data_IF_220952989251
#
_entry.id   IF_220952989251
#
_cell.length_a   1.000
_cell.length_b   1.000
_cell.length_c   1.000
_cell.angle_alpha   90.00
_cell.angle_beta   90.00
_cell.angle_gamma   90.00
#
_symmetry.space_group_name_H-M   'P 1'
#
loop_
_entity.id
_entity.type
_entity.pdbx_description
1 polymer ?
#
# COMPACT_ATOMS: atom_id res chain seq x y z
N UNK A 1 -3.28 1.10 -8.41
CA UNK A 1 -3.50 -0.20 -8.94
C UNK A 1 -2.71 -1.46 -8.75
N UNK A 2 -1.20 -1.18 -8.47
CA UNK A 2 -0.51 -1.97 -7.95
C UNK A 2 0.52 -1.75 -6.47
N UNK A 3 0.56 -3.22 -5.34
CA UNK A 3 1.84 -3.00 -4.01
C UNK A 3 2.54 -3.89 -4.68
N UNK A 4 3.50 -3.45 -4.66
CA UNK A 4 4.87 -3.51 -4.71
C UNK A 4 5.92 -3.63 -3.63
N UNK A 5 6.51 -2.81 -3.65
CA UNK A 5 8.07 -2.31 -2.39
C UNK A 5 6.44 -1.36 -1.24
N UNK A 6 5.75 -0.64 -1.62
CA UNK A 6 4.81 0.18 -0.69
C UNK A 6 5.57 2.12 -0.47
N UNK A 7 6.90 2.30 -1.26
CA UNK A 7 7.34 3.40 -0.95
C UNK A 7 6.50 4.80 -1.56
N UNK A 8 5.84 4.24 -2.80
CA UNK A 8 4.99 5.38 -3.62
C UNK A 8 3.88 5.22 -2.31
N UNK A 9 3.08 4.63 -1.72
CA UNK A 9 1.83 4.68 -0.77
C UNK A 9 2.50 5.23 0.79
N UNK A 10 3.68 5.43 0.78
CA UNK A 10 3.69 5.63 2.29
C UNK A 10 4.16 7.46 2.21
N UNK A 11 4.57 7.68 1.17
CA UNK A 11 5.16 9.05 0.39
C UNK A 11 3.84 9.73 0.47
N UNK A 12 2.59 9.42 -0.44
CA UNK A 12 1.53 9.86 -0.89
C UNK A 12 0.57 10.23 0.58
N UNK A 13 0.57 8.87 1.44
CA UNK A 13 -0.24 9.06 2.99
C UNK A 13 0.47 10.04 3.78
N UNK A 14 1.65 10.34 3.63
CA UNK A 14 2.62 11.29 4.63
C UNK A 14 2.04 12.79 4.27
N UNK A 15 1.96 13.20 2.79
CA UNK A 15 1.19 13.72 2.19
C UNK A 15 -0.31 14.64 2.37
N UNK A 16 -0.96 13.05 2.48
CA UNK A 16 -2.47 13.70 2.97
C UNK A 16 -2.62 13.62 4.53
N UNK A 17 -1.76 13.18 4.96
CA UNK A 17 -1.77 13.18 6.69
C UNK A 17 -0.93 15.13 7.25
N UNK A 18 -0.48 15.22 6.42
CA UNK A 18 0.35 16.54 6.50
C UNK A 18 -0.64 17.69 6.36
N UNK A 19 -2.03 17.43 5.23
CA UNK A 19 -3.26 18.48 5.02
C UNK A 19 -4.00 17.65 5.78
N UNK A 20 -3.94 17.29 7.11
CA UNK A 20 -5.13 17.04 8.48
C UNK A 20 -5.67 15.99 7.75
N UNK A 21 -5.74 14.85 6.59
CA UNK A 21 -6.37 13.41 5.85
C UNK A 21 -6.03 12.66 6.89
N UNK A 22 -7.23 11.57 7.12
CA UNK A 22 -6.98 10.46 8.18
C UNK A 22 -6.96 9.48 6.60
N UNK A 23 -6.05 8.83 7.27
CA UNK A 23 -5.35 7.42 6.29
C UNK A 23 -7.23 6.95 7.11
N UNK A 24 -7.87 6.07 6.00
CA UNK A 24 -8.36 4.80 6.88
C UNK A 24 -8.10 3.28 6.11
N UNK A 25 -7.20 3.44 5.20
CA UNK A 25 -7.05 1.85 4.62
C UNK A 25 -6.74 2.33 3.15
N UNK A 26 -6.10 1.06 2.48
CA UNK A 26 -5.47 1.13 0.91
C UNK A 26 -5.87 -0.20 0.27
N UNK A 27 -6.07 0.10 -0.74
CA UNK A 27 -7.12 -0.47 -1.65
C UNK A 27 -6.22 -0.71 -3.02
N UNK A 28 -5.47 -2.10 -3.48
CA UNK A 28 -5.25 -2.41 -4.50
C UNK A 28 -5.44 -3.45 -5.07
N UNK A 29 -5.65 -3.00 -6.83
CA UNK A 29 -6.00 -4.38 -7.45
C UNK A 29 -4.91 -5.72 -7.76
N UNK A 30 -3.73 -5.41 -7.79
CA UNK A 30 -2.87 -6.29 -7.34
C UNK A 30 -1.98 -5.98 -6.46
N UNK A 31 -1.54 -7.29 -5.93
CA UNK A 31 -0.16 -7.38 -4.93
C UNK A 31 0.95 -8.32 -5.21
N UNK A 32 2.20 -7.86 -4.98
CA UNK A 32 3.59 -8.70 -5.51
C UNK A 32 3.76 -8.97 -3.65
N UNK A 33 3.22 -10.02 -3.23
CA UNK A 33 4.04 -10.10 -1.97
C UNK A 33 5.14 -10.16 -1.36
N UNK A 34 5.71 -10.86 -2.37
CA UNK A 34 7.53 -11.44 -1.89
C UNK A 34 7.81 -10.05 -2.11
N UNK A 35 7.56 -8.82 -2.07
CA UNK A 35 8.25 -7.19 -2.23
C UNK A 35 7.69 -6.68 -0.72
N UNK A 36 7.33 -7.56 0.06
CA UNK A 36 7.02 -7.15 1.47
C UNK A 36 6.34 -5.44 1.59
N UNK A 37 5.53 -5.00 0.85
CA UNK A 37 4.76 -3.39 0.40
C UNK A 37 4.39 -3.30 1.56
N UNK A 38 3.42 -4.25 2.19
CA UNK A 38 2.86 -4.40 3.42
C UNK A 38 3.72 -3.52 4.25
N UNK A 39 4.70 -4.17 4.82
CA UNK A 39 5.38 -3.69 6.16
C UNK A 39 5.64 -2.15 5.92
N UNK A 40 5.11 -1.23 5.03
CA UNK A 40 5.73 -0.22 4.85
C UNK A 40 4.22 0.84 5.09
N UNK A 41 2.99 0.50 5.66
CA UNK A 41 1.68 1.31 5.25
C UNK A 41 1.33 0.13 7.18
N UNK A 42 0.87 1.33 7.82
CA UNK A 42 0.39 1.06 8.89
C UNK A 42 -1.24 1.20 8.80
N UNK A 43 -1.92 1.14 7.70
CA UNK A 43 -3.61 1.10 7.55
C UNK A 43 -3.59 -0.30 7.06
N UNK A 44 -5.09 -0.66 7.15
CA UNK A 44 -5.39 -2.02 6.63
C UNK A 44 -5.56 -2.02 5.04
N UNK A 45 -4.85 -3.27 4.55
CA UNK A 45 -4.50 -3.26 3.04
C UNK A 45 -5.68 -4.49 2.90
N UNK A 46 -6.36 -3.97 1.41
CA UNK A 46 -7.12 -4.86 0.42
C UNK A 46 -6.48 -4.67 -0.94
N UNK A 47 -6.55 -5.94 -1.09
CA UNK A 47 -5.66 -6.17 -2.49
C UNK A 47 -6.92 -7.65 -3.15
N UNK A 48 -7.49 -7.22 -4.58
CA UNK A 48 -8.24 -8.09 -5.30
C UNK A 48 -7.71 -9.31 -5.93
N UNK A 49 -6.16 -9.47 -5.98
CA UNK A 49 -5.34 -10.86 -6.38
C UNK A 49 -3.95 -10.43 -5.78
N UNK A 50 -3.46 -11.63 -5.58
CA UNK A 50 -2.00 -11.74 -5.03
C UNK A 50 -0.99 -12.18 -5.73
N UNK A 51 -0.11 -11.69 -6.07
CA UNK A 51 0.66 -12.98 -6.43
C UNK A 51 2.37 -13.03 -6.05
N UNK A 52 2.83 -14.44 -5.98
CA UNK A 52 4.32 -14.58 -5.60
C UNK A 52 5.31 -14.58 -7.18
N UNK A 53 6.39 -13.71 -6.64
CA UNK A 53 7.22 -14.36 -7.92
C UNK A 53 8.05 -15.33 -7.83
N UNK A 54 8.71 -15.93 -8.92
CA UNK A 54 8.97 -17.24 -9.46
C UNK A 54 10.38 -16.87 -8.97
#
# INVERSE_FOLDING_TARGET
>A
DLLATGGTMEGSSRLIEQEGGIIVGYAFVIELVDLKGRKKLDHPIFSLVTFEGE
#
